data_IF_464193609219
#
_entry.id   IF_464193609219
#
_cell.length_a   1.000
_cell.length_b   1.000
_cell.length_c   1.000
_cell.angle_alpha   90.00
_cell.angle_beta   90.00
_cell.angle_gamma   90.00
#
_symmetry.space_group_name_H-M   'P 1'
#
loop_
_entity.id
_entity.type
_entity.pdbx_description
1 polymer ?
#
# COMPACT_ATOMS: atom_id res chain seq x y z
N UNK A 1 -0.54 56.67 -43.79
CA UNK A 1 -1.06 56.20 -42.57
C UNK A 1 -1.19 54.58 -42.29
N UNK A 2 -0.67 53.59 -42.47
CA UNK A 2 -0.90 51.86 -42.22
C UNK A 2 -0.87 51.61 -40.55
N UNK A 3 -2.25 51.38 -40.16
CA UNK A 3 -2.21 50.46 -38.78
C UNK A 3 -2.24 49.22 -38.97
N UNK A 4 -1.02 48.73 -38.27
CA UNK A 4 -0.51 47.43 -38.21
C UNK A 4 -1.65 46.65 -36.96
N UNK A 5 -2.15 45.67 -37.40
CA UNK A 5 -3.24 44.83 -36.74
C UNK A 5 -2.28 43.95 -36.06
N UNK A 6 -2.12 44.10 -34.41
CA UNK A 6 -1.49 43.21 -33.39
C UNK A 6 -2.32 41.54 -33.64
N UNK A 7 -1.96 40.61 -34.21
CA UNK A 7 -2.52 38.94 -34.24
C UNK A 7 -1.94 38.41 -32.65
N UNK A 8 -3.25 38.62 -31.71
CA UNK A 8 -2.89 38.56 -30.18
C UNK A 8 -3.68 36.95 -30.54
N UNK A 9 -2.39 36.13 -30.81
CA UNK A 9 -2.18 35.20 -30.50
C UNK A 9 -2.80 33.74 -29.21
N UNK A 10 -4.34 33.51 -28.85
CA UNK A 10 -4.11 32.68 -27.31
C UNK A 10 -2.79 32.09 -27.17
N UNK A 11 -2.97 32.50 -25.87
CA UNK A 11 -2.11 31.21 -25.17
C UNK A 11 -2.45 30.18 -24.92
N UNK A 12 -2.50 28.91 -25.62
CA UNK A 12 -3.07 27.73 -24.79
C UNK A 12 -1.96 27.39 -23.31
N UNK A 13 -2.79 27.35 -22.37
CA UNK A 13 -2.19 26.95 -21.25
C UNK A 13 -2.45 25.54 -21.20
N UNK A 14 -1.71 24.58 -21.61
CA UNK A 14 -1.73 23.46 -21.17
C UNK A 14 -1.58 23.25 -19.64
N UNK A 15 -2.55 23.16 -18.67
CA UNK A 15 -2.42 23.23 -17.34
C UNK A 15 -2.11 21.33 -17.64
N UNK A 16 -0.95 21.00 -17.53
CA UNK A 16 -0.35 19.60 -16.89
C UNK A 16 -1.86 18.87 -16.16
N UNK A 17 -2.88 18.16 -16.74
CA UNK A 17 -3.80 17.60 -15.67
C UNK A 17 -3.07 16.25 -14.82
N UNK A 18 -2.81 17.18 -13.81
CA UNK A 18 -2.56 16.64 -12.37
C UNK A 18 -2.81 15.31 -11.75
N UNK A 19 -3.63 14.79 -12.20
CA UNK A 19 -3.98 13.38 -11.82
C UNK A 19 -5.09 12.82 -11.01
N UNK A 20 -6.01 13.84 -11.13
CA UNK A 20 -7.15 13.38 -10.07
C UNK A 20 -7.18 11.58 -9.78
N UNK A 21 -6.90 11.16 -8.65
CA UNK A 21 -7.06 9.98 -9.03
C UNK A 21 -8.67 8.96 -9.47
N UNK A 22 -8.28 8.34 -11.04
CA UNK A 22 -9.50 8.32 -11.62
C UNK A 22 -10.48 7.37 -10.83
N UNK A 23 -11.41 7.79 -11.18
CA UNK A 23 -12.70 6.84 -10.23
C UNK A 23 -12.78 5.23 -10.42
N UNK A 24 -11.83 4.96 -11.48
CA UNK A 24 -11.34 3.24 -11.66
C UNK A 24 -10.52 2.99 -10.59
N UNK A 25 -9.67 3.85 -10.71
CA UNK A 25 -8.32 3.51 -9.54
C UNK A 25 -8.83 3.62 -7.93
N UNK A 26 -9.73 4.50 -7.90
CA UNK A 26 -10.76 4.44 -6.48
C UNK A 26 -11.58 3.61 -6.56
N UNK A 27 -12.12 2.94 -7.27
CA UNK A 27 -13.12 1.68 -7.36
C UNK A 27 -12.06 0.58 -6.90
N UNK A 28 -11.41 0.40 -7.69
CA UNK A 28 -10.08 -0.66 -7.73
C UNK A 28 -9.04 -0.76 -6.74
N UNK A 29 -9.44 0.22 -5.71
CA UNK A 29 -8.95 0.31 -4.31
C UNK A 29 -9.88 -0.01 -3.61
N UNK A 30 -11.05 0.47 -3.47
CA UNK A 30 -12.44 -0.12 -2.48
C UNK A 30 -12.78 -1.28 -2.49
N UNK A 31 -12.56 -2.11 -4.13
CA UNK A 31 -13.04 -3.75 -3.64
C UNK A 31 -11.92 -4.34 -3.64
N UNK A 32 -10.61 -3.72 -4.18
CA UNK A 32 -9.68 -4.93 -3.23
C UNK A 32 -9.47 -4.68 -1.75
N UNK A 33 -9.48 -3.66 -1.08
CA UNK A 33 -9.76 -3.17 0.48
C UNK A 33 -11.02 -3.67 1.00
N UNK A 34 -11.93 -3.70 0.23
CA UNK A 34 -12.90 -4.47 0.69
C UNK A 34 -12.83 -6.10 0.64
N UNK A 35 -12.45 -7.17 0.16
CA UNK A 35 -11.94 -7.93 -0.07
C UNK A 35 -10.61 -8.58 0.88
N UNK A 36 -9.59 -7.62 1.08
CA UNK A 36 -8.89 -7.56 2.04
C UNK A 36 -9.39 -7.73 3.28
N UNK A 37 -10.59 -6.70 3.98
CA UNK A 37 -10.83 -6.60 4.80
C UNK A 37 -11.82 -7.71 5.48
N UNK A 38 -12.58 -8.25 4.13
CA UNK A 38 -13.13 -9.62 4.31
C UNK A 38 -12.20 -11.07 4.93
N UNK A 39 -11.14 -11.28 4.22
CA UNK A 39 -10.24 -11.80 4.65
C UNK A 39 -9.36 -11.60 5.65
N UNK A 40 -9.10 -10.41 6.17
CA UNK A 40 -8.84 -10.08 7.07
C UNK A 40 -9.46 -10.26 8.67
N UNK A 41 -10.47 -10.57 8.46
CA UNK A 41 -12.07 -10.62 9.43
C UNK A 41 -12.42 -12.23 9.40
N UNK A 42 -12.49 -13.02 8.23
CA UNK A 42 -12.12 -14.20 7.78
C UNK A 42 -11.31 -15.09 8.56
N UNK A 43 -10.21 -15.37 6.88
CA UNK A 43 -9.18 -16.37 7.22
C UNK A 43 -7.59 -15.37 7.99
N UNK A 44 -8.01 -14.32 8.36
CA UNK A 44 -6.72 -13.80 9.24
C UNK A 44 -7.07 -13.86 10.67
N UNK A 45 -8.67 -13.43 11.23
CA UNK A 45 -8.44 -14.01 12.85
C UNK A 45 -9.09 -15.39 12.85
N UNK A 46 -9.25 -16.49 11.35
CA UNK A 46 -8.93 -17.76 12.25
C UNK A 46 -7.34 -18.36 12.14
N UNK A 47 -6.94 -17.41 11.16
CA UNK A 47 -5.19 -17.87 11.12
C UNK A 47 -4.73 -17.66 12.71
N UNK A 48 -4.89 -16.43 13.17
CA UNK A 48 -4.82 -15.57 14.33
C UNK A 48 -5.47 -16.36 15.97
N UNK A 49 -6.38 -17.28 15.48
CA UNK A 49 -6.93 -17.92 16.42
C UNK A 49 -6.37 -19.25 16.62
N UNK A 50 -6.00 -19.69 15.64
CA UNK A 50 -5.17 -21.05 15.07
C UNK A 50 -3.77 -21.01 15.62
N UNK A 51 -3.69 -19.80 15.29
CA UNK A 51 -1.79 -19.45 16.22
C UNK A 51 -1.85 -18.95 17.33
N UNK A 52 -2.94 -19.09 18.03
CA UNK A 52 -3.07 -18.59 19.79
C UNK A 52 -2.76 -16.83 19.48
N UNK A 53 -2.99 -16.28 18.42
CA UNK A 53 -2.78 -14.67 18.53
C UNK A 53 -1.15 -14.43 18.12
N UNK A 54 -0.72 -14.89 17.78
CA UNK A 54 1.09 -15.28 17.17
C UNK A 54 1.31 -14.50 16.36
N UNK A 55 0.25 -15.11 14.96
CA UNK A 55 0.14 -14.48 13.50
C UNK A 55 -0.49 -13.75 13.41
N UNK A 56 -1.09 -12.50 13.02
CA UNK A 56 -2.29 -12.16 12.53
C UNK A 56 -1.84 -11.52 11.10
N UNK A 57 -2.68 -12.10 10.31
CA UNK A 57 -1.77 -11.97 9.03
C UNK A 57 -2.93 -10.39 8.63
N UNK A 58 -2.16 -9.41 8.51
CA UNK A 58 -2.92 -8.38 7.80
C UNK A 58 -3.34 -8.16 6.63
N UNK A 59 -4.35 -8.46 5.99
CA UNK A 59 -4.81 -9.02 4.74
C UNK A 59 -4.96 -7.15 4.05
N UNK A 60 -5.46 -6.49 4.63
CA UNK A 60 -5.32 -5.56 4.63
C UNK A 60 -4.35 -4.43 3.28
N UNK A 61 -2.82 -5.04 4.53
CA UNK A 61 -1.60 -4.70 3.84
C UNK A 61 -1.38 -4.80 2.18
N UNK A 62 -1.65 -6.45 2.34
CA UNK A 62 -1.53 -6.78 0.94
C UNK A 62 -2.60 -6.08 -0.05
N UNK A 63 -3.55 -5.58 0.34
CA UNK A 63 -4.55 -5.17 -0.57
C UNK A 63 -3.91 -4.00 -0.91
N UNK A 64 -3.46 -2.81 -0.42
CA UNK A 64 -3.13 -1.45 -0.82
C UNK A 64 -1.86 -1.79 -1.46
N UNK A 65 -0.84 -2.93 -0.97
CA UNK A 65 0.43 -3.09 -1.86
C UNK A 65 -0.15 -3.43 -3.31
N UNK A 66 -1.25 -4.48 -3.62
CA UNK A 66 -1.30 -4.56 -4.78
C UNK A 66 -2.22 -4.15 -5.70
N UNK A 67 -3.35 -2.72 -4.74
CA UNK A 67 -3.68 -1.58 -5.56
C UNK A 67 -2.31 -0.55 -5.89
N UNK A 68 -1.67 -0.66 -5.10
CA UNK A 68 -0.85 0.12 -5.56
C UNK A 68 0.37 -0.61 -7.39
N UNK A 69 0.31 -1.64 -7.08
CA UNK A 69 0.93 -2.46 -8.33
C UNK A 69 0.21 -2.12 -9.38
N UNK A 70 -1.09 -2.16 -9.23
CA UNK A 70 -1.77 -2.15 -10.44
C UNK A 70 -2.04 -0.99 -10.82
N UNK A 71 -2.27 -0.14 -9.99
CA UNK A 71 -2.82 1.53 -10.57
C UNK A 71 -1.51 1.83 -10.24
N UNK A 72 -0.35 1.85 -10.50
CA UNK A 72 0.76 2.38 -10.54
C UNK A 72 0.68 4.20 -10.14
N UNK A 73 0.25 4.56 -8.88
CA UNK A 73 -0.32 5.79 -8.72
C UNK A 73 1.19 6.68 -8.56
N UNK A 74 0.85 8.32 -7.81
CA UNK A 74 1.76 9.32 -7.69
C UNK A 74 2.24 9.41 -6.04
N UNK A 75 3.08 9.44 -5.96
CA UNK A 75 3.55 9.08 -4.16
C UNK A 75 2.20 9.66 -3.59
N UNK A 76 2.34 11.16 -3.72
CA UNK A 76 0.90 11.48 -3.14
C UNK A 76 -0.49 11.04 -2.87
N UNK A 77 -0.35 10.25 -4.12
CA UNK A 77 -1.92 9.72 -4.11
C UNK A 77 -1.63 7.98 -3.52
N UNK A 78 -0.15 7.47 -3.68
CA UNK A 78 -0.02 6.40 -3.03
C UNK A 78 -0.24 6.85 -0.83
N UNK A 79 0.09 7.73 -0.86
CA UNK A 79 0.09 8.52 0.73
C UNK A 79 -1.59 8.49 0.79
N UNK A 80 -2.44 8.96 0.18
CA UNK A 80 -3.92 8.96 -0.31
C UNK A 80 -4.79 7.55 0.32
N UNK A 81 -3.76 6.40 -0.53
CA UNK A 81 -4.17 4.97 -0.44
C UNK A 81 -3.86 4.50 0.86
N UNK A 82 -2.45 4.71 1.48
CA UNK A 82 -2.26 4.16 2.49
C UNK A 82 -3.10 4.59 3.75
N UNK A 83 -3.46 5.42 3.42
CA UNK A 83 -4.16 6.88 4.93
C UNK A 83 -5.99 6.08 4.84
N UNK A 84 -6.42 5.68 3.67
CA UNK A 84 -7.67 5.08 3.40
C UNK A 84 -7.49 3.79 3.83
N UNK A 85 -6.42 3.08 3.90
CA UNK A 85 -6.20 2.01 4.29
C UNK A 85 -5.66 2.20 5.71
N UNK A 86 -5.15 2.62 6.23
CA UNK A 86 -5.00 3.20 8.01
C UNK A 86 -5.97 3.44 9.02
N UNK A 87 -7.03 3.67 8.20
CA UNK A 87 -8.50 4.39 8.31
C UNK A 87 -8.84 3.08 8.65
N UNK A 88 -9.15 1.86 7.63
CA UNK A 88 -9.63 0.82 7.95
C UNK A 88 -9.11 -0.37 8.52
N UNK A 89 -8.11 -0.42 8.66
CA UNK A 89 -6.81 -1.26 9.94
C UNK A 89 -7.34 -0.11 11.31
N UNK A 90 -7.76 0.91 11.43
CA UNK A 90 -8.12 1.30 13.04
C UNK A 90 -8.80 0.77 13.07
N UNK A 91 -9.71 0.40 12.47
CA UNK A 91 -11.51 -0.46 12.63
C UNK A 91 -11.10 -1.57 13.50
N UNK A 92 -9.99 -2.42 13.19
CA UNK A 92 -9.86 -3.48 13.93
C UNK A 92 -8.74 -3.73 15.02
N UNK A 93 -7.59 -2.80 14.85
CA UNK A 93 -6.77 -2.66 15.73
C UNK A 93 -6.87 -2.52 17.12
N UNK A 94 -6.15 -2.72 18.07
CA UNK A 94 -6.40 -1.98 19.41
C UNK A 94 -5.20 -0.61 19.45
N UNK A 95 -4.51 -0.21 18.80
CA UNK A 95 -3.51 0.86 18.92
C UNK A 95 -3.56 1.80 18.01
N UNK A 96 -4.63 3.04 18.10
CA UNK A 96 -5.34 3.77 17.63
C UNK A 96 -3.88 4.57 16.77
N UNK A 97 -4.08 4.94 15.87
CA UNK A 97 -2.83 6.51 15.21
C UNK A 97 -1.70 6.41 14.71
N UNK A 98 -1.01 4.89 15.07
CA UNK A 98 0.41 4.73 14.73
C UNK A 98 0.17 3.79 13.67
N UNK A 99 -1.06 3.57 13.18
CA UNK A 99 -1.16 3.05 11.49
C UNK A 99 -0.89 3.91 10.20
N UNK A 100 -1.19 5.42 11.07
CA UNK A 100 -1.19 6.19 9.73
C UNK A 100 0.11 6.91 9.46
N UNK A 101 0.88 6.71 10.37
CA UNK A 101 2.30 7.03 10.24
C UNK A 101 3.24 5.86 9.85
N UNK A 102 2.45 4.70 9.86
CA UNK A 102 3.48 3.46 9.47
C UNK A 102 2.99 2.99 7.84
N UNK A 103 1.41 3.18 7.65
CA UNK A 103 1.36 2.70 6.64
C UNK A 103 1.05 3.50 5.07
N UNK A 104 1.14 5.33 5.93
CA UNK A 104 0.91 6.23 5.14
C UNK A 104 2.44 6.19 4.12
N UNK A 105 3.81 5.87 4.80
CA UNK A 105 5.44 5.74 4.99
C UNK A 105 5.56 4.33 3.92
N UNK A 106 4.82 3.50 4.10
CA UNK A 106 4.85 2.37 3.69
C UNK A 106 4.29 2.33 2.46
N UNK A 107 3.08 3.11 1.86
CA UNK A 107 2.64 3.23 0.67
C UNK A 107 3.26 3.91 -0.04
N UNK A 108 4.01 5.14 0.26
CA UNK A 108 4.57 6.38 -0.22
C UNK A 108 5.90 5.33 -0.89
N UNK A 109 6.57 4.27 0.15
CA UNK A 109 7.58 3.54 -0.25
C UNK A 109 7.26 2.57 -1.49
N UNK A 110 6.10 1.77 -1.73
CA UNK A 110 5.56 1.06 -2.44
C UNK A 110 5.41 1.64 -3.72
N UNK A 111 4.96 2.83 -3.73
CA UNK A 111 4.83 3.55 -5.22
C UNK A 111 6.50 3.71 -5.61
N UNK A 112 7.35 4.12 -4.79
CA UNK A 112 8.63 4.47 -5.45
C UNK A 112 9.29 3.31 -5.82
N UNK A 113 9.29 2.31 -5.30
CA UNK A 113 9.79 0.63 -5.70
C UNK A 113 8.87 0.44 -6.75
N UNK A 114 7.94 0.52 -6.82
CA UNK A 114 6.93 0.46 -8.09
C UNK A 114 7.42 0.83 -9.20
N UNK A 115 7.35 1.73 -9.30
CA UNK A 115 7.63 3.16 -10.06
C UNK A 115 9.02 2.77 -10.56
N UNK A 116 9.88 2.71 -10.19
CA UNK A 116 11.25 2.33 -10.13
C UNK A 116 11.76 0.96 -10.76
N UNK A 117 11.48 0.23 -10.15
CA UNK A 117 11.59 -1.22 -10.31
C UNK A 117 10.56 -2.27 -11.53
N UNK A 118 9.24 -2.03 -12.07
CA UNK A 118 8.55 -1.94 -12.91
C UNK A 118 8.77 -1.38 -14.04
N UNK A 119 10.30 -0.95 -14.53
CA UNK A 119 10.73 -0.64 -15.85
C UNK A 119 11.89 -1.43 -15.93
N UNK A 120 12.21 -1.76 -15.09
CA UNK A 120 13.83 -2.90 -14.98
C UNK A 120 13.01 -4.39 -15.63
N UNK A 121 13.98 -5.42 -16.11
CA UNK A 121 13.91 -7.09 -16.17
C UNK A 121 13.52 -7.37 -14.66
N UNK A 122 13.64 -6.65 -13.64
CA UNK A 122 12.65 -7.07 -12.43
C UNK A 122 11.46 -7.96 -12.37
N UNK A 123 10.87 -7.10 -13.06
CA UNK A 123 9.30 -6.49 -13.03
C UNK A 123 8.34 -8.40 -12.63
N UNK A 124 8.74 -9.23 -12.37
CA UNK A 124 7.99 -10.68 -12.18
C UNK A 124 8.45 -10.35 -10.67
N UNK A 125 9.15 -10.60 -10.15
CA UNK A 125 9.99 -10.37 -8.67
C UNK A 125 9.31 -8.89 -7.36
N UNK A 126 8.93 -7.98 -8.66
CA UNK A 126 8.71 -6.31 -8.26
C UNK A 126 7.00 -6.93 -7.03
N UNK A 127 6.17 -7.38 -7.48
CA UNK A 127 4.97 -7.68 -6.50
C UNK A 127 5.26 -8.37 -4.72
N UNK A 128 6.80 -9.50 -5.23
CA UNK A 128 7.05 -10.22 -4.22
C UNK A 128 7.94 -9.40 -2.93
N UNK A 129 9.11 -8.58 -4.12
CA UNK A 129 10.12 -8.45 -3.16
C UNK A 129 9.33 -6.92 -2.12
N UNK A 130 8.50 -6.08 -3.65
CA UNK A 130 8.16 -4.82 -3.22
C UNK A 130 6.93 -4.96 -1.94
N UNK A 131 6.40 -6.00 -1.74
CA UNK A 131 5.82 -5.97 -0.89
C UNK A 131 5.88 -6.90 0.71
N UNK A 132 7.13 -7.55 0.61
CA UNK A 132 7.65 -7.82 1.58
C UNK A 132 8.79 -6.36 2.02
N UNK A 133 9.56 -5.59 1.06
CA UNK A 133 9.63 -4.77 2.02
C UNK A 133 8.87 -3.79 2.59
N UNK A 134 7.90 -3.35 2.02
CA UNK A 134 6.57 -2.29 2.46
C UNK A 134 6.64 -3.11 3.62
N UNK A 135 5.61 -4.14 4.08
CA UNK A 135 5.22 -5.01 5.04
C UNK A 135 6.47 -5.25 6.41
N UNK A 136 7.39 -4.74 5.83
CA UNK A 136 8.63 -4.60 7.23
C UNK A 136 9.04 -3.72 7.49
N UNK A 137 8.73 -2.31 6.22
CA UNK A 137 9.30 -1.01 6.68
C UNK A 137 8.12 -0.59 7.79
N UNK A 138 6.56 -0.77 7.45
CA UNK A 138 5.35 -0.45 8.08
C UNK A 138 5.52 -1.20 9.37
N UNK A 139 6.00 -2.66 9.71
CA UNK A 139 5.86 -3.31 10.85
C UNK A 139 7.32 -2.57 11.63
N UNK A 140 8.70 -2.11 11.22
CA UNK A 140 9.44 -1.67 12.00
C UNK A 140 8.74 -0.28 12.46
N UNK A 141 8.16 0.63 11.84
CA UNK A 141 8.14 2.01 11.80
C UNK A 141 6.51 1.98 12.98
N UNK A 142 5.70 0.64 12.49
CA UNK A 142 4.55 0.47 13.94
C UNK A 142 5.51 0.22 15.26
N UNK A 143 6.53 -0.83 15.31
CA UNK A 143 6.75 -1.26 16.35
C UNK A 143 7.90 -0.37 17.17
N UNK A 144 8.45 0.86 16.51
CA UNK A 144 9.61 1.71 17.03
C UNK A 144 8.41 2.31 17.61
N UNK A 145 7.51 3.17 17.35
CA UNK A 145 6.35 3.91 17.95
C UNK A 145 5.43 3.31 18.95
N UNK A 146 5.76 1.98 18.84
CA UNK A 146 4.97 1.38 20.16
C UNK A 146 5.75 1.03 21.34
N UNK A 147 7.22 0.48 20.93
CA UNK A 147 8.30 0.57 21.90
C UNK A 147 8.49 1.88 22.38
N UNK A 148 8.38 3.60 21.98
CA UNK A 148 8.43 4.68 22.08
C UNK A 148 6.93 4.65 23.15
N UNK A 149 6.07 4.33 22.89
CA UNK A 149 4.96 4.82 23.66
C UNK A 149 4.50 3.63 25.35
N UNK A 150 5.17 2.54 25.20
CA UNK A 150 5.36 2.04 26.53
C UNK A 150 6.67 1.20 27.25
N UNK A 151 8.06 2.00 26.53
CA UNK A 151 8.70 2.32 27.72
C UNK A 151 9.46 1.15 27.17
N UNK A 152 9.47 0.09 26.94
CA UNK A 152 9.77 -1.37 26.86
C UNK A 152 10.70 -1.87 25.27
N UNK A 153 11.81 -1.45 25.00
CA UNK A 153 12.58 -1.85 24.38
C UNK A 153 13.12 -3.44 23.81
N UNK A 154 13.42 -3.72 24.49
CA UNK A 154 14.06 -5.26 23.84
C UNK A 154 13.44 -6.61 24.26
N UNK A 155 12.36 -6.36 25.29
CA UNK A 155 11.48 -7.53 24.82
C UNK A 155 10.13 -7.61 23.96
N UNK A 156 9.72 -6.11 23.61
CA UNK A 156 9.26 -5.99 23.01
C UNK A 156 9.33 -6.33 21.23
N UNK A 157 11.06 -5.71 20.42
CA UNK A 157 11.20 -6.01 19.58
C UNK A 157 11.60 -7.78 19.19
N UNK A 158 12.06 -8.61 20.68
CA UNK A 158 12.50 -9.75 20.54
C UNK A 158 10.87 -10.55 19.91
N UNK A 159 9.45 -10.25 20.81
CA UNK A 159 8.57 -10.81 20.09
C UNK A 159 7.79 -10.52 18.89
N UNK A 160 8.06 -9.04 18.54
CA UNK A 160 7.39 -8.35 17.34
C UNK A 160 8.42 -8.77 16.10
N UNK A 161 9.60 -8.69 16.29
CA UNK A 161 10.42 -8.78 14.77
C UNK A 161 10.33 -10.00 14.42
N UNK A 162 10.21 -11.30 14.67
CA UNK A 162 10.20 -11.98 14.06
C UNK A 162 8.61 -12.07 13.48
N UNK A 163 7.45 -11.76 14.17
CA UNK A 163 6.27 -11.79 13.33
C UNK A 163 5.88 -10.82 12.45
N UNK A 164 6.91 -9.63 12.48
CA UNK A 164 6.78 -8.60 11.03
C UNK A 164 7.53 -9.45 10.14
N UNK A 165 8.30 -10.22 10.67
CA UNK A 165 9.28 -10.98 9.36
C UNK A 165 8.07 -12.09 8.22
N UNK A 166 7.72 -12.75 9.36
CA UNK A 166 6.37 -13.95 9.11
C UNK A 166 6.17 -13.01 8.27
N UNK A 167 4.72 -12.43 8.50
CA UNK A 167 3.82 -11.35 8.15
C UNK A 167 4.51 -10.99 6.65
N UNK A 168 5.36 -10.43 6.58
CA UNK A 168 5.94 -9.94 5.49
C UNK A 168 6.25 -11.04 4.14
N UNK A 169 6.97 -12.13 4.74
CA UNK A 169 6.80 -13.27 3.62
C UNK A 169 5.68 -13.39 3.36
N UNK A 170 4.69 -13.90 4.22
CA UNK A 170 3.03 -13.83 3.66
C UNK A 170 2.61 -13.25 2.97
N UNK A 171 2.41 -11.80 2.96
CA UNK A 171 1.86 -10.91 2.18
C UNK A 171 2.90 -10.66 0.92
N UNK A 172 4.15 -10.93 1.12
CA UNK A 172 4.85 -11.28 -0.43
C UNK A 172 4.05 -12.05 -1.08
N UNK A 173 4.46 -13.91 -0.48
CA UNK A 173 3.65 -14.74 -1.26
C UNK A 173 2.65 -14.26 -1.81
N UNK A 174 1.49 -14.11 -0.79
CA UNK A 174 -0.17 -13.90 -1.06
C UNK A 174 0.17 -12.88 -2.51
N UNK A 175 0.38 -11.62 -2.66
CA UNK A 175 0.29 -10.40 -3.59
C UNK A 175 1.27 -10.65 -4.91
N UNK A 176 2.54 -11.73 -4.86
CA UNK A 176 2.76 -12.24 -5.58
C UNK A 176 2.13 -13.17 -6.59
N UNK A 177 1.48 -14.23 -5.76
CA UNK A 177 0.39 -15.06 -6.21
C UNK A 177 -1.36 -14.58 -7.12
N UNK A 178 -1.12 -12.96 -6.39
CA UNK A 178 -2.49 -12.71 -6.18
C UNK A 178 -2.44 -11.37 -7.29
N UNK A 179 -1.28 -11.11 -7.56
CA UNK A 179 -1.17 -10.06 -8.73
C UNK A 179 -1.24 -10.30 -10.52
N UNK A 180 -1.05 -11.25 -10.92
CA UNK A 180 -0.95 -11.80 -12.18
C UNK A 180 -3.16 -12.20 -12.32
N UNK A 181 -3.28 -13.21 -11.93
CA UNK A 181 -4.97 -13.30 -11.58
C UNK A 181 -5.71 -11.99 -11.76
N UNK A 182 -5.21 -11.16 -10.60
CA UNK A 182 -6.00 -9.64 -10.64
C UNK A 182 -6.03 -8.43 -11.86
N UNK A 183 -4.68 -8.59 -12.23
CA UNK A 183 -4.76 -7.76 -13.47
C UNK A 183 -5.30 -8.49 -14.88
N UNK A 184 -5.01 -9.45 -14.84
CA UNK A 184 -6.36 -10.41 -15.81
C UNK A 184 -7.70 -10.43 -15.43
N UNK A 185 -7.85 -10.06 -14.21
CA UNK A 185 -9.45 -9.91 -13.72
C UNK A 185 -10.21 -8.78 -14.11
N UNK A 186 -9.02 -7.78 -14.28
CA UNK A 186 -9.12 -6.15 -14.32
C UNK A 186 -8.91 -5.20 -15.44
N UNK A 187 -8.53 -6.52 -16.63
CA UNK A 187 -8.02 -6.28 -17.94
C UNK A 187 -6.95 -5.21 -18.11
N UNK A 188 -5.64 -5.09 -17.09
CA UNK A 188 -4.86 -4.53 -16.55
C UNK A 188 -3.48 -5.06 -17.37
N UNK A 189 -2.75 -4.71 -17.58
CA UNK A 189 -1.45 -5.03 -17.78
C UNK A 189 -0.42 -5.70 -16.76
N UNK A 190 -0.18 -6.60 -16.12
CA UNK A 190 0.93 -6.96 -15.07
C UNK A 190 2.21 -7.13 -15.53
#
# INVERSE_FOLDING_TARGET
>A
MATTASTQQARTVNTADHGKLDVRSLVLLAVLLAAGFILNFTVGKAISSLTAGIISPEFIISAFCLTILVVRPSVPQALVIGLISAAVIQITTTSPFIDFAAEGVAAMLMAVIVRTAMRGNAKKFVPAIGTFITTVVSGCIFMVIKMAMLGVVAQLAAAMLPVVFATGVFNAILVQALYVPICKALKVEA
#
